data_IF_655326203114
#
_entry.id   IF_655326203114
#
_cell.length_a   1.000
_cell.length_b   1.000
_cell.length_c   1.000
_cell.angle_alpha   90.00
_cell.angle_beta   90.00
_cell.angle_gamma   90.00
#
_symmetry.space_group_name_H-M   'P 1'
#
loop_
_entity.id
_entity.type
_entity.pdbx_description
1 polymer ?
#
# COMPACT_ATOMS: atom_id res chain seq x y z
N UNK A 1 13.06 -12.25 -7.02
CA UNK A 1 12.32 -12.29 -7.04
C UNK A 1 11.34 -12.20 -8.22
N UNK A 2 10.30 -12.96 -8.29
CA UNK A 2 9.21 -13.23 -9.53
C UNK A 2 8.18 -12.23 -9.71
N UNK A 3 7.44 -11.86 -8.89
CA UNK A 3 6.32 -10.94 -8.57
C UNK A 3 5.87 -10.55 -7.61
N UNK A 4 5.54 -9.65 -7.83
CA UNK A 4 5.23 -8.60 -6.83
C UNK A 4 3.81 -7.39 -6.88
N UNK A 5 2.96 -7.69 -6.36
CA UNK A 5 1.58 -7.34 -6.75
C UNK A 5 1.38 -6.52 -4.98
N UNK A 6 -0.07 -5.86 -5.39
CA UNK A 6 -0.44 -5.02 -3.96
C UNK A 6 -2.15 -5.59 -4.05
N UNK A 7 -2.03 -7.23 -3.45
CA UNK A 7 -3.11 -7.75 -3.01
C UNK A 7 -4.12 -7.22 -2.40
N UNK A 8 -3.80 -5.69 -1.49
CA UNK A 8 -5.01 -4.68 -0.39
C UNK A 8 -4.74 -3.41 -0.15
N UNK A 9 -5.16 -2.49 -0.67
CA UNK A 9 -5.93 -2.43 -1.28
C UNK A 9 -5.96 -3.00 -2.63
N UNK A 10 -7.25 -3.46 -3.44
CA UNK A 10 -6.98 -3.87 -4.70
C UNK A 10 -7.07 -2.66 -5.97
N UNK A 11 -6.90 -2.93 -7.04
CA UNK A 11 -6.76 -1.52 -8.18
C UNK A 11 -8.22 -1.41 -8.08
N UNK A 12 -8.27 0.13 -8.03
CA UNK A 12 -9.99 0.40 -8.57
C UNK A 12 -10.59 0.33 -7.18
N UNK A 13 -10.51 -0.19 -6.47
CA UNK A 13 -11.08 -0.50 -5.14
C UNK A 13 -11.45 0.69 -4.19
N UNK A 14 -12.97 0.71 -4.31
CA UNK A 14 -13.54 1.67 -3.00
C UNK A 14 -13.46 1.36 -1.80
N UNK A 15 -12.62 2.11 -0.95
CA UNK A 15 -13.04 1.51 0.71
C UNK A 15 -13.74 2.73 1.34
N UNK A 16 -14.56 1.81 2.38
CA UNK A 16 -15.35 2.62 2.82
C UNK A 16 -15.17 3.02 4.49
N UNK A 17 -15.72 3.66 4.83
CA UNK A 17 -15.24 4.24 6.82
C UNK A 17 -13.98 3.41 7.44
N UNK A 18 -12.93 3.60 6.63
CA UNK A 18 -11.50 3.11 6.95
C UNK A 18 -11.52 3.56 8.13
N UNK A 19 -11.47 5.06 8.93
CA UNK A 19 -11.21 5.33 9.91
C UNK A 19 -10.13 6.12 10.07
N UNK A 20 -9.62 6.47 8.52
CA UNK A 20 -8.23 7.10 8.66
C UNK A 20 -6.82 5.87 8.44
N UNK A 21 -7.35 4.64 8.55
CA UNK A 21 -6.34 3.63 8.79
C UNK A 21 -6.52 2.53 7.43
N UNK A 22 -5.69 2.65 6.51
CA UNK A 22 -5.98 1.09 5.73
C UNK A 22 -4.82 -0.03 5.78
N UNK A 23 -5.28 -1.36 5.87
CA UNK A 23 -4.40 -2.43 6.06
C UNK A 23 -4.03 -2.77 4.68
N UNK A 24 -2.56 -2.78 4.24
CA UNK A 24 -1.84 -3.29 3.05
C UNK A 24 -1.47 -4.46 2.98
N UNK A 25 -1.64 -5.39 2.15
CA UNK A 25 -1.02 -6.17 1.77
C UNK A 25 -0.61 -6.67 0.21
N UNK A 26 1.15 -7.27 0.29
CA UNK A 26 1.53 -7.44 -0.76
C UNK A 26 1.53 -8.83 -1.39
N UNK A 27 1.62 -9.09 -2.69
CA UNK A 27 1.97 -10.83 -2.88
C UNK A 27 3.21 -10.94 -3.96
N UNK A 28 4.17 -11.25 -2.93
CA UNK A 28 5.65 -11.39 -2.94
C UNK A 28 6.12 -12.61 -3.13
N UNK A 29 6.46 -12.80 -4.85
CA UNK A 29 7.05 -14.42 -4.58
C UNK A 29 8.17 -14.27 -5.20
N UNK A 30 9.40 -14.94 -5.05
CA UNK A 30 9.40 -15.64 -3.44
C UNK A 30 9.52 -14.69 -2.47
N UNK A 31 8.81 -15.19 -0.79
CA UNK A 31 8.81 -14.14 0.15
C UNK A 31 10.04 -13.01 0.27
N UNK A 32 9.67 -12.42 1.52
CA UNK A 32 10.50 -11.28 1.44
C UNK A 32 11.84 -12.00 1.68
N UNK A 33 13.36 -11.74 1.05
CA UNK A 33 14.34 -12.35 1.91
C UNK A 33 15.06 -11.52 3.21
N UNK A 34 15.74 -12.13 3.85
CA UNK A 34 16.67 -11.62 4.73
C UNK A 34 17.56 -10.48 4.37
N UNK A 35 17.07 -9.48 5.37
CA UNK A 35 18.04 -8.01 5.07
C UNK A 35 17.16 -6.98 3.50
N UNK A 36 16.26 -7.89 3.01
CA UNK A 36 15.43 -7.02 2.27
C UNK A 36 14.80 -5.93 2.65
N UNK A 37 14.43 -5.09 2.03
CA UNK A 37 13.19 -3.80 2.58
C UNK A 37 12.13 -3.95 1.92
N UNK A 38 11.26 -3.21 1.96
CA UNK A 38 9.70 -2.83 1.22
C UNK A 38 9.89 -1.32 1.24
N UNK A 39 9.95 -0.77 0.27
CA UNK A 39 9.71 0.64 0.15
C UNK A 39 8.34 1.24 -0.55
N UNK A 40 7.47 1.66 -0.11
CA UNK A 40 5.90 1.67 -0.61
C UNK A 40 6.02 3.25 -0.78
N UNK A 41 5.55 3.44 -1.73
CA UNK A 41 5.00 5.41 -1.99
C UNK A 41 3.31 5.00 -2.07
N UNK A 42 2.96 6.23 -1.17
CA UNK A 42 2.00 6.70 -0.58
C UNK A 42 1.24 7.91 -1.06
N UNK A 43 0.81 7.95 -2.88
CA UNK A 43 1.01 9.34 -2.87
C UNK A 43 2.19 9.97 -3.24
N UNK A 44 3.00 9.03 -3.52
CA UNK A 44 3.86 10.00 -3.92
C UNK A 44 4.80 10.05 -2.69
N UNK A 45 4.77 9.44 -1.21
CA UNK A 45 5.52 9.93 -0.39
C UNK A 45 6.04 8.26 -0.36
N UNK A 46 7.59 8.25 -0.11
CA UNK A 46 8.49 6.84 0.20
C UNK A 46 8.59 6.44 1.80
N UNK A 47 7.94 5.15 1.97
CA UNK A 47 8.06 4.50 3.39
C UNK A 47 8.80 3.41 3.45
N UNK A 48 10.08 3.22 4.42
CA UNK A 48 9.99 2.28 4.68
C UNK A 48 9.91 1.09 5.13
N UNK A 49 9.46 -0.25 4.63
CA UNK A 49 8.63 -1.28 5.83
C UNK A 49 9.31 -2.78 5.73
N UNK A 50 9.24 -3.07 6.76
CA UNK A 50 10.08 -4.30 6.70
C UNK A 50 8.79 -5.60 6.85
N UNK A 51 7.96 -5.71 6.20
CA UNK A 51 6.65 -6.61 5.88
C UNK A 51 6.21 -6.68 4.70
N UNK A 52 5.50 -7.69 4.31
CA UNK A 52 4.84 -7.56 3.18
C UNK A 52 3.17 -7.28 3.60
N UNK A 53 2.90 -7.01 4.43
CA UNK A 53 1.51 -7.03 5.60
C UNK A 53 1.95 -5.46 6.66
N UNK A 54 1.06 -4.46 6.27
CA UNK A 54 1.29 -3.27 6.78
C UNK A 54 0.12 -2.22 7.01
N UNK A 55 -0.14 -1.18 7.71
CA UNK A 55 -1.13 0.04 7.90
C UNK A 55 -0.79 1.31 7.67
N UNK A 56 -1.23 2.11 6.98
CA UNK A 56 -0.98 2.87 6.81
C UNK A 56 -1.65 4.26 7.69
N UNK A 57 -1.72 5.19 8.66
CA UNK A 57 -2.38 5.99 8.93
C UNK A 57 -3.01 7.04 8.14
N UNK A 58 -3.84 8.09 8.82
CA UNK A 58 -3.82 9.33 8.16
C UNK A 58 -4.31 9.24 6.41
N UNK A 59 -4.84 8.26 6.36
CA UNK A 59 -5.56 8.30 4.86
C UNK A 59 -7.30 8.90 5.25
N UNK A 60 -7.20 9.65 3.81
CA UNK A 60 -8.37 10.63 4.24
C UNK A 60 -9.11 10.54 3.03
N UNK A 61 -10.26 10.81 2.81
CA UNK A 61 -11.42 10.46 1.82
C UNK A 61 -11.07 11.24 0.19
N UNK A 62 -11.05 10.39 -0.26
CA UNK A 62 -10.71 10.96 -2.12
C UNK A 62 -9.82 9.71 -2.52
N UNK A 63 -9.02 10.36 -3.45
CA UNK A 63 -8.13 9.21 -5.05
C UNK A 63 -6.92 9.17 -4.29
N UNK A 64 -6.44 7.72 -4.05
CA UNK A 64 -4.74 7.24 -3.82
C UNK A 64 -4.52 6.66 -4.77
N UNK A 65 -3.17 6.70 -4.47
CA UNK A 65 -2.15 5.78 -5.71
C UNK A 65 -1.25 5.13 -4.37
N UNK A 66 -0.92 4.02 -4.87
CA UNK A 66 0.27 2.96 -4.11
C UNK A 66 1.05 1.92 -4.96
N UNK A 67 2.01 1.96 -4.60
CA UNK A 67 3.36 1.01 -5.26
C UNK A 67 4.55 1.16 -4.67
N UNK A 68 4.82 -0.26 -4.45
CA UNK A 68 5.72 -0.62 -4.22
C UNK A 68 6.86 -1.16 -4.85
N UNK A 69 8.18 -1.31 -3.90
CA UNK A 69 9.28 -2.12 -4.11
C UNK A 69 9.73 -2.80 -3.24
N UNK A 70 10.72 -4.01 -3.55
CA UNK A 70 11.54 -4.34 -2.64
C UNK A 70 13.03 -4.16 -3.34
N UNK A 71 13.53 -3.79 -2.06
CA UNK A 71 15.15 -3.07 -2.26
C UNK A 71 16.01 -4.61 -1.23
N UNK A 72 17.12 -4.72 -1.97
CA UNK A 72 17.95 -5.45 -1.33
C UNK A 72 19.28 -4.80 -0.25
N UNK A 73 19.24 -5.28 0.39
CA UNK A 73 20.79 -4.57 1.58
C UNK A 73 21.22 -3.68 1.58
N UNK A 74 21.57 -3.59 0.26
CA UNK A 74 22.49 -2.48 -0.29
C UNK A 74 21.49 -1.34 -0.64
N UNK A 75 20.69 -1.24 -0.86
CA UNK A 75 18.81 -0.30 -1.26
C UNK A 75 19.05 -0.20 -2.68
N UNK A 76 19.25 -1.27 -3.53
CA UNK A 76 18.94 -1.19 -4.84
C UNK A 76 17.61 -2.33 -5.34
N UNK A 77 16.97 -1.52 -5.86
CA UNK A 77 16.28 -2.04 -7.02
C UNK A 77 15.55 -3.31 -7.29
N UNK A 78 15.18 -4.55 -6.66
CA UNK A 78 14.96 -5.43 -6.74
C UNK A 78 14.11 -5.92 -7.72
N UNK A 79 12.60 -5.40 -7.30
CA UNK A 79 11.73 -5.62 -7.89
C UNK A 79 10.17 -4.78 -7.43
N UNK A 80 9.48 -3.85 -8.74
CA UNK A 80 8.92 -3.30 -8.58
C UNK A 80 7.26 -3.33 -8.90
N UNK A 81 6.17 -3.07 -8.10
CA UNK A 81 4.85 -3.18 -8.10
C UNK A 81 4.07 -2.54 -9.76
N UNK A 82 3.08 -2.43 -10.15
CA UNK A 82 2.38 -1.82 -10.44
C UNK A 82 1.84 -0.68 -9.53
N UNK A 83 1.61 0.11 -10.08
CA UNK A 83 1.13 1.06 -8.90
C UNK A 83 -0.49 0.63 -9.08
N UNK A 84 -1.38 0.64 -7.89
CA UNK A 84 -3.19 0.61 -7.63
C UNK A 84 -3.34 2.27 -6.96
N UNK A 85 -4.59 2.31 -7.63
CA UNK A 85 -5.72 3.11 -6.81
C UNK A 85 -6.59 2.88 -7.03
N UNK A 86 -6.69 3.47 -5.88
CA UNK A 86 -7.90 2.94 -4.62
C UNK A 86 -8.56 4.35 -4.31
N UNK A 87 -9.81 4.20 -3.78
CA UNK A 87 -10.77 5.56 -3.58
C UNK A 87 -11.13 5.38 -2.11
N UNK A 88 -11.83 6.09 -1.30
CA UNK A 88 -11.37 6.46 -0.09
C UNK A 88 -13.16 7.05 0.06
N UNK A 89 -13.85 6.54 0.32
CA UNK A 89 -14.85 6.93 0.81
C UNK A 89 -15.57 6.86 2.14
N UNK A 90 -16.56 7.86 2.84
CA UNK A 90 -17.42 7.86 3.90
C UNK A 90 -18.63 8.36 3.83
N UNK A 91 -19.15 7.68 4.58
CA UNK A 91 -20.61 7.89 4.36
C UNK A 91 -20.39 8.58 5.80
N UNK A 92 -21.43 9.86 5.44
CA UNK A 92 -21.38 10.85 6.11
C UNK A 92 -23.26 10.88 6.90
N UNK A 93 -23.41 10.64 8.28
CA UNK A 93 -24.83 9.94 8.51
C UNK A 93 -24.96 11.29 9.42
N UNK A 94 -24.17 12.09 10.01
CA UNK A 94 -24.57 13.37 10.78
C UNK A 94 -24.92 14.53 10.39
N UNK A 95 -24.91 14.43 9.93
CA UNK A 95 -25.44 15.78 9.37
C UNK A 95 -26.81 15.44 9.11
N UNK A 96 -27.49 14.97 9.77
CA UNK A 96 -28.55 14.25 9.51
C UNK A 96 -29.06 15.30 10.51
N UNK A 97 -28.86 15.79 10.81
CA UNK A 97 -29.43 15.82 11.74
C UNK A 97 -30.08 16.71 12.06
#
# INVERSE_FOLDING_TARGET
YESLTIAAPGAEETLWNIEGTINVSLALTPGLQSGHQVRVYFDGEPQLVNSTSFTINEVYRGVHNIQAEVLDETGKLMIRSRPNRFYVQQTTVRGIR
#
